data_IF_961542465723
#
_entry.id   IF_961542465723
#
_cell.length_a   1.000
_cell.length_b   1.000
_cell.length_c   1.000
_cell.angle_alpha   90.00
_cell.angle_beta   90.00
_cell.angle_gamma   90.00
#
_symmetry.space_group_name_H-M   'P 1'
#
loop_
_entity.id
_entity.type
_entity.pdbx_description
1 polymer ?
#
# COMPACT_ATOMS: atom_id res chain seq x y z
N UNK A 1 -4.75 -22.19 -1.13
CA UNK A 1 -6.07 -22.40 -1.11
C UNK A 1 -6.86 -23.25 0.14
N UNK A 2 -5.72 -23.57 1.02
CA UNK A 2 -5.67 -24.36 2.05
C UNK A 2 -6.68 -24.02 3.85
N UNK A 3 -6.36 -22.65 3.68
CA UNK A 3 -6.77 -21.96 4.86
C UNK A 3 -8.03 -21.74 5.08
N UNK A 4 -8.50 -20.82 4.07
CA UNK A 4 -9.93 -20.24 3.95
C UNK A 4 -11.45 -20.82 2.92
N UNK A 5 -11.09 -21.81 2.04
CA UNK A 5 -11.77 -22.49 1.47
C UNK A 5 -12.86 -21.75 0.33
N UNK A 6 -13.86 -21.90 1.05
CA UNK A 6 -14.97 -21.24 0.42
C UNK A 6 -15.90 -20.57 1.23
N UNK A 7 -14.70 -20.12 2.40
CA UNK A 7 -15.47 -18.93 3.53
C UNK A 7 -16.08 -17.82 3.06
N UNK A 8 -16.97 -17.18 3.46
CA UNK A 8 -17.80 -15.76 2.96
C UNK A 8 -17.73 -15.27 3.72
N UNK A 9 -17.55 -14.13 4.01
CA UNK A 9 -17.72 -13.11 4.71
C UNK A 9 -19.36 -13.31 5.60
N UNK A 10 -19.27 -13.07 7.12
CA UNK A 10 -20.65 -13.00 7.98
C UNK A 10 -21.39 -12.09 7.12
N UNK A 11 -22.79 -12.16 7.07
CA UNK A 11 -24.09 -11.35 7.29
C UNK A 11 -24.07 -11.31 5.31
N UNK A 12 -23.55 -11.99 4.35
CA UNK A 12 -23.69 -11.75 3.35
C UNK A 12 -22.80 -10.44 3.00
N UNK A 13 -21.92 -9.84 3.64
CA UNK A 13 -20.95 -8.54 3.25
C UNK A 13 -20.29 -8.87 1.62
N UNK A 14 -20.31 -7.36 1.30
CA UNK A 14 -18.98 -7.73 0.10
C UNK A 14 -18.14 -6.95 0.39
N UNK A 15 -16.37 -7.13 0.08
CA UNK A 15 -16.01 -6.19 0.55
C UNK A 15 -15.04 -5.50 -0.46
N UNK A 16 -14.91 -4.31 -0.87
CA UNK A 16 -14.13 -3.90 -1.66
C UNK A 16 -12.70 -4.30 -1.95
N UNK A 17 -12.60 -4.86 -3.35
CA UNK A 17 -11.10 -5.16 -3.91
C UNK A 17 -10.48 -4.39 -5.42
N UNK A 18 -9.26 -4.95 -5.00
CA UNK A 18 -8.61 -4.00 -5.89
C UNK A 18 -8.44 -4.99 -7.34
N UNK A 19 -8.27 -4.93 -8.34
CA UNK A 19 -8.33 -6.02 -9.41
C UNK A 19 -7.63 -5.38 -10.52
N UNK A 20 -6.65 -5.68 -11.30
CA UNK A 20 -5.89 -5.75 -12.21
C UNK A 20 -4.96 -4.27 -11.81
N UNK A 21 -3.75 -3.78 -12.41
CA UNK A 21 -2.77 -2.57 -11.61
C UNK A 21 -1.82 -2.67 -10.72
N UNK A 22 -0.47 -2.81 -10.72
CA UNK A 22 0.27 -2.56 -9.02
C UNK A 22 -0.18 -1.21 -9.13
N UNK A 23 -0.68 -0.44 -9.69
CA UNK A 23 -0.85 0.82 -9.09
C UNK A 23 -2.34 1.54 -9.42
N UNK A 24 -2.27 2.36 -8.42
CA UNK A 24 -3.56 2.86 -8.19
C UNK A 24 -4.85 3.10 -8.86
N UNK A 25 -4.13 4.09 -10.57
CA UNK A 25 -4.50 4.31 -11.60
C UNK A 25 -4.94 3.54 -12.65
N UNK A 26 -4.86 2.12 -12.47
CA UNK A 26 -5.21 1.38 -13.35
C UNK A 26 -5.69 -0.07 -12.78
N UNK A 27 -5.89 0.07 -11.54
CA UNK A 27 -7.11 -0.63 -10.48
C UNK A 27 -8.52 -0.57 -10.83
N UNK A 28 -9.04 -1.59 -10.92
CA UNK A 28 -10.66 -1.70 -11.19
C UNK A 28 -11.19 -1.88 -9.78
N UNK A 29 -12.02 -1.33 -9.51
CA UNK A 29 -12.77 -2.18 -7.81
C UNK A 29 -13.40 -3.34 -8.28
N UNK A 30 -13.41 -4.37 -7.45
CA UNK A 30 -14.43 -5.33 -7.66
C UNK A 30 -14.47 -5.87 -5.99
N UNK A 31 -16.21 -5.90 -6.00
CA UNK A 31 -16.80 -6.60 -4.80
C UNK A 31 -16.32 -8.28 -4.53
N UNK A 32 -15.46 -8.50 -3.64
CA UNK A 32 -15.51 -9.88 -3.36
C UNK A 32 -16.41 -10.66 -2.05
N UNK A 33 -17.01 -11.29 -1.90
CA UNK A 33 -17.62 -12.19 -0.91
C UNK A 33 -16.91 -13.26 -0.04
N UNK A 34 -16.01 -13.80 -1.00
CA UNK A 34 -15.13 -14.69 -0.15
C UNK A 34 -14.25 -14.10 0.65
N UNK A 35 -13.42 -14.16 1.61
CA UNK A 35 -12.45 -13.90 2.13
C UNK A 35 -10.84 -14.45 1.68
N UNK A 36 -11.03 -15.45 1.01
CA UNK A 36 -9.44 -15.85 0.54
C UNK A 36 -9.02 -14.91 -0.55
N UNK A 37 -9.90 -14.35 -1.40
CA UNK A 37 -9.31 -13.71 -2.50
C UNK A 37 -9.47 -11.41 -2.15
N UNK A 38 -9.89 -11.86 -1.15
CA UNK A 38 -9.97 -10.00 -0.26
C UNK A 38 -8.34 -10.25 0.90
N UNK A 39 -8.07 -11.05 1.30
CA UNK A 39 -6.56 -11.10 2.13
C UNK A 39 -5.53 -11.36 0.55
N UNK A 40 -5.60 -12.26 -0.36
CA UNK A 40 -4.42 -12.31 -1.23
C UNK A 40 -4.34 -11.30 -1.79
N UNK A 41 -5.82 -10.26 -1.95
CA UNK A 41 -5.11 -8.98 -2.46
C UNK A 41 -4.95 -7.57 -1.75
N UNK A 42 -5.04 -7.73 -0.52
CA UNK A 42 -4.91 -6.95 0.61
C UNK A 42 -3.50 -6.96 1.11
N UNK A 43 -2.88 -8.06 1.46
CA UNK A 43 -0.92 -8.02 1.45
C UNK A 43 -0.35 -7.16 0.20
N UNK A 44 -0.43 -7.68 -1.05
CA UNK A 44 0.26 -6.43 -1.54
C UNK A 44 -0.07 -4.88 -1.07
N UNK A 45 -1.20 -4.69 -1.36
CA UNK A 45 -1.55 -3.14 -1.16
C UNK A 45 -0.54 -2.87 0.45
N UNK A 46 -1.00 -3.47 1.40
CA UNK A 46 -0.17 -2.55 2.47
C UNK A 46 1.27 -3.02 2.23
N UNK A 47 2.33 -3.82 1.48
CA UNK A 47 3.56 -3.78 1.45
C UNK A 47 3.76 -2.38 0.47
N UNK A 48 3.03 -1.79 -0.59
CA UNK A 48 3.07 -0.57 -1.12
C UNK A 48 2.98 0.58 0.00
N UNK A 49 2.02 0.42 0.73
CA UNK A 49 1.79 1.93 1.75
C UNK A 49 3.41 1.67 2.72
N UNK A 50 3.94 0.53 3.13
CA UNK A 50 4.81 0.68 3.75
C UNK A 50 6.19 0.80 3.37
N UNK A 51 6.11 0.23 1.62
CA UNK A 51 6.97 0.92 0.98
C UNK A 51 7.42 2.90 0.59
N UNK A 52 6.39 2.95 0.57
CA UNK A 52 5.73 4.30 0.58
C UNK A 52 6.24 5.27 1.47
N UNK A 53 5.97 4.83 2.80
CA UNK A 53 6.35 5.08 4.49
C UNK A 53 7.58 5.70 4.57
N UNK A 54 8.27 3.81 4.08
CA UNK A 54 10.02 3.78 4.72
C UNK A 54 10.72 5.50 3.41
N UNK A 55 10.58 5.19 1.97
CA UNK A 55 10.37 6.21 1.25
C UNK A 55 10.38 7.57 1.45
N UNK A 56 9.11 8.08 1.90
CA UNK A 56 9.03 9.31 2.76
C UNK A 56 9.78 9.58 3.61
N UNK A 57 10.09 8.55 4.73
CA UNK A 57 11.42 9.02 5.89
C UNK A 57 12.65 8.88 5.36
N UNK A 58 12.86 8.17 4.55
CA UNK A 58 14.32 8.29 4.08
C UNK A 58 14.14 9.48 3.52
N UNK A 59 13.67 10.08 2.78
CA UNK A 59 13.65 11.19 1.73
C UNK A 59 13.74 12.38 2.78
N UNK A 60 13.03 12.59 3.97
CA UNK A 60 12.47 13.71 4.42
C UNK A 60 14.00 13.47 5.19
N UNK A 61 14.62 12.50 6.05
CA UNK A 61 15.94 12.31 7.34
C UNK A 61 16.91 12.64 6.00
N UNK A 62 17.09 12.54 4.81
CA UNK A 62 18.44 12.81 4.13
C UNK A 62 17.88 14.54 3.42
N UNK A 63 16.86 14.55 3.14
CA UNK A 63 17.35 15.81 2.91
C UNK A 63 17.52 16.96 4.24
N UNK A 64 16.85 16.65 5.18
CA UNK A 64 16.98 17.71 6.85
C UNK A 64 18.74 17.40 7.42
N UNK A 65 18.88 16.20 6.69
CA UNK A 65 20.31 16.13 7.22
C UNK A 65 21.50 16.64 6.32
N UNK A 66 20.74 16.43 4.93
CA UNK A 66 21.58 17.56 4.07
C UNK A 66 21.75 19.07 4.54
N UNK A 67 20.59 19.54 4.49
CA UNK A 67 20.42 20.69 5.79
C UNK A 67 21.00 21.18 6.43
N UNK A 68 21.73 20.55 6.72
CA UNK A 68 22.74 20.53 8.47
C UNK A 68 23.84 20.64 8.35
N UNK A 69 24.43 19.94 6.84
CA UNK A 69 25.79 20.22 6.29
C UNK A 69 26.28 21.15 5.37
N UNK A 70 25.04 21.49 4.71
CA UNK A 70 25.59 22.65 3.38
C UNK A 70 25.08 23.89 3.83
N UNK A 71 25.80 25.03 3.22
CA UNK A 71 26.44 26.22 4.02
C UNK A 71 25.78 27.08 2.53
N UNK A 72 25.32 28.51 3.07
CA UNK A 72 25.06 29.20 2.33
C UNK A 72 23.53 28.76 1.48
N UNK A 73 23.95 28.61 -0.14
CA UNK A 73 22.75 29.20 -0.75
C UNK A 73 22.58 27.46 -1.60
N UNK A 74 23.40 26.82 -1.14
CA UNK A 74 23.39 25.15 -0.90
C UNK A 74 22.50 24.32 -0.45
N UNK A 75 21.53 24.64 0.12
CA UNK A 75 20.59 24.28 1.46
C UNK A 75 19.39 24.25 0.48
N UNK A 76 18.98 22.96 0.36
CA UNK A 76 17.47 22.98 -0.48
C UNK A 76 15.96 23.97 0.19
N UNK A 77 16.30 24.29 1.38
CA UNK A 77 15.79 25.45 1.95
C UNK A 77 16.03 26.48 3.18
#
# INVERSE_FOLDING_TARGET
RAVFKKSKFPFGISLPTWLGGYTPWTARRVMVRNIAPFVGRSIPLIGEIILAADVSQITYRTIRDYNTIARGNDKLW
#
